data_IF_166428535059
#
_entry.id   IF_166428535059
#
_cell.length_a   1.000
_cell.length_b   1.000
_cell.length_c   1.000
_cell.angle_alpha   90.00
_cell.angle_beta   90.00
_cell.angle_gamma   90.00
#
_symmetry.space_group_name_H-M   'P 1'
#
loop_
_entity.id
_entity.type
_entity.pdbx_description
1 polymer ?
#
# COMPACT_ATOMS: atom_id res chain seq x y z
N UNK A 1 -5.72 -4.18 19.22
CA UNK A 1 -5.51 -3.56 17.73
C UNK A 1 -4.25 -3.12 17.30
N UNK A 2 -3.69 -3.42 16.50
CA UNK A 2 -2.12 -3.15 16.28
C UNK A 2 -2.05 -3.02 14.46
N UNK A 3 -1.32 -1.73 14.49
CA UNK A 3 -1.36 -0.61 13.53
C UNK A 3 -0.19 -1.47 12.56
N UNK A 4 -0.45 -2.02 11.43
CA UNK A 4 0.52 -2.63 10.63
C UNK A 4 1.99 -1.70 10.24
N UNK A 5 2.04 -0.44 10.41
CA UNK A 5 3.16 0.16 9.97
C UNK A 5 4.29 0.45 10.57
N UNK A 6 4.86 -0.49 11.48
CA UNK A 6 6.08 -0.35 12.27
C UNK A 6 7.48 -1.49 12.11
N UNK A 7 8.10 -0.52 11.60
CA UNK A 7 9.60 -1.22 11.13
C UNK A 7 10.42 -0.67 13.13
N UNK A 8 10.63 -1.38 13.35
CA UNK A 8 10.98 -1.03 14.93
C UNK A 8 12.85 -1.69 14.75
N UNK A 9 13.99 -0.99 15.26
CA UNK A 9 15.13 -1.50 15.25
C UNK A 9 15.20 -1.97 16.79
N UNK A 10 16.49 -2.73 17.07
CA UNK A 10 16.26 -3.66 18.18
C UNK A 10 16.54 -2.63 18.89
N UNK A 11 16.44 -1.00 19.30
CA UNK A 11 16.67 -0.23 20.20
C UNK A 11 15.14 0.43 20.10
N UNK A 12 14.48 0.10 19.65
CA UNK A 12 13.28 0.87 19.99
C UNK A 12 13.06 1.96 19.30
N UNK A 13 13.83 2.40 18.35
CA UNK A 13 14.34 3.87 17.37
C UNK A 13 13.59 3.46 15.72
N UNK A 14 12.65 4.34 15.37
CA UNK A 14 12.01 4.63 14.37
C UNK A 14 13.19 4.79 13.08
N UNK A 15 13.36 4.17 12.09
CA UNK A 15 14.03 4.55 10.98
C UNK A 15 13.58 5.65 10.29
N UNK A 16 12.28 5.27 9.80
CA UNK A 16 11.54 6.40 9.37
C UNK A 16 10.25 6.37 9.21
N UNK A 17 9.17 7.17 9.00
CA UNK A 17 7.75 7.29 8.81
C UNK A 17 7.54 8.32 7.98
N UNK A 18 6.42 7.79 7.32
CA UNK A 18 5.79 8.72 5.86
C UNK A 18 4.28 8.44 6.31
N UNK A 19 3.68 9.55 6.30
CA UNK A 19 2.11 9.36 5.34
C UNK A 19 1.61 8.50 4.71
N UNK A 20 1.29 7.74 5.20
CA UNK A 20 -0.01 6.61 4.03
C UNK A 20 -1.03 6.93 3.58
N UNK A 21 -1.19 7.67 2.23
CA UNK A 21 -2.23 8.09 1.22
C UNK A 21 -2.25 9.38 1.20
N UNK A 22 -3.38 9.57 0.58
CA UNK A 22 -4.50 10.60 0.43
C UNK A 22 -5.53 10.83 0.33
N UNK A 23 -6.58 11.45 0.92
CA UNK A 23 -8.01 12.29 0.92
C UNK A 23 -7.82 12.84 -0.56
N UNK A 24 -8.21 11.89 -1.59
CA UNK A 24 -8.48 13.31 -2.67
C UNK A 24 -8.60 14.46 -3.41
N UNK A 25 -10.05 14.77 -2.23
CA UNK A 25 -10.76 16.09 -2.38
C UNK A 25 -9.44 17.12 -1.33
N UNK A 26 -8.66 16.45 -0.79
CA UNK A 26 -7.65 17.32 -0.19
C UNK A 26 -6.59 17.02 -0.94
N UNK A 27 -6.00 16.50 -1.57
CA UNK A 27 -5.48 16.91 -2.73
C UNK A 27 -5.34 17.37 -4.37
N UNK A 28 -7.03 17.97 -4.25
CA UNK A 28 -7.65 18.66 -5.20
C UNK A 28 -7.60 19.78 -5.09
N UNK A 29 -7.31 20.49 -3.51
CA UNK A 29 -7.29 21.44 -2.87
C UNK A 29 -5.48 21.56 -2.90
N UNK A 30 -4.37 21.11 -3.38
CA UNK A 30 -3.18 21.00 -2.92
C UNK A 30 -2.42 21.01 -2.15
N UNK A 31 -3.59 20.21 -0.33
CA UNK A 31 -2.92 19.44 0.44
C UNK A 31 -1.88 18.38 0.31
N UNK A 32 -1.12 17.92 0.38
CA UNK A 32 0.23 16.75 0.02
C UNK A 32 -0.08 16.25 1.72
N UNK A 33 0.68 14.58 1.51
CA UNK A 33 1.00 14.57 2.81
C UNK A 33 -0.24 14.40 4.18
N UNK A 34 -1.03 14.17 3.30
CA UNK A 34 -2.70 14.20 4.10
C UNK A 34 -2.59 12.81 5.34
N UNK A 35 -2.21 11.82 4.55
CA UNK A 35 -2.57 10.15 4.94
C UNK A 35 -3.94 10.09 4.46
N UNK A 36 -4.41 8.31 4.60
CA UNK A 36 -5.90 8.13 4.50
C UNK A 36 -6.05 7.08 5.75
N UNK A 37 -7.12 7.14 5.91
CA UNK A 37 -7.42 5.82 6.73
C UNK A 37 -6.83 4.35 6.15
N UNK A 38 -5.76 3.49 7.26
CA UNK A 38 -5.59 2.64 6.39
C UNK A 38 -6.01 1.15 7.19
N UNK A 39 -5.83 0.75 6.43
CA UNK A 39 -6.72 -1.13 6.93
C UNK A 39 -6.01 -1.95 5.96
N UNK A 40 -5.34 -3.23 6.58
CA UNK A 40 -4.37 -3.87 6.28
C UNK A 40 -2.87 -3.67 6.60
N UNK A 41 -2.18 -4.66 5.92
CA UNK A 41 -0.66 -4.52 6.15
C UNK A 41 0.33 -4.36 4.84
N UNK A 42 1.37 -4.12 4.96
CA UNK A 42 2.50 -4.23 4.19
C UNK A 42 2.82 -6.06 3.79
N UNK A 43 3.52 -6.07 2.86
CA UNK A 43 4.71 -7.35 2.36
C UNK A 43 5.93 -6.70 2.27
N UNK A 44 6.87 -7.51 2.79
CA UNK A 44 8.06 -6.92 2.40
C UNK A 44 9.23 -8.25 1.41
N UNK A 45 10.15 -7.80 0.63
CA UNK A 45 10.68 -8.69 -0.38
C UNK A 45 11.92 -9.02 0.89
N UNK A 46 12.76 -10.11 0.42
CA UNK A 46 14.32 -9.77 0.86
C UNK A 46 15.00 -9.00 -0.19
N UNK A 47 14.72 -8.62 -0.83
CA UNK A 47 15.21 -7.64 -1.24
C UNK A 47 15.36 -5.84 -0.62
N UNK A 48 14.46 -5.95 0.15
CA UNK A 48 14.09 -4.91 1.00
C UNK A 48 13.00 -4.05 0.37
N UNK A 49 12.08 -4.54 -0.55
CA UNK A 49 10.97 -4.04 -1.17
C UNK A 49 9.96 -4.02 -0.46
N UNK A 50 9.09 -2.63 -0.15
CA UNK A 50 8.27 -3.14 0.86
C UNK A 50 6.85 -2.89 -0.13
N UNK A 51 6.02 -3.59 -0.27
CA UNK A 51 4.68 -3.34 -0.92
C UNK A 51 3.33 -2.64 0.21
N UNK A 52 2.77 -2.10 -0.17
CA UNK A 52 1.21 -1.65 0.79
C UNK A 52 0.43 -0.87 -0.09
N UNK A 53 -0.75 -1.24 0.12
CA UNK A 53 -2.14 -0.17 -0.34
C UNK A 53 -2.61 0.14 0.25
N UNK A 54 -3.55 -0.28 1.14
CA UNK A 54 -3.99 -0.18 2.61
C UNK A 54 -4.85 1.20 3.04
N UNK A 55 -4.71 1.99 1.73
CA UNK A 55 -5.44 2.73 2.00
C UNK A 55 -7.21 3.09 1.35
N UNK A 56 -8.06 3.79 1.67
CA UNK A 56 -9.14 3.94 1.54
C UNK A 56 -9.53 4.50 -0.29
N UNK A 57 -9.23 5.99 -0.10
CA UNK A 57 -9.64 6.85 -0.69
C UNK A 57 -8.95 7.36 -1.68
N UNK A 58 -7.49 7.17 -1.91
CA UNK A 58 -6.40 6.98 -3.18
C UNK A 58 -6.58 5.97 -4.38
N UNK A 59 -7.08 4.72 -3.38
CA UNK A 59 -6.78 3.46 -4.62
C UNK A 59 -5.63 3.34 -4.90
N UNK A 60 -4.76 3.41 -4.31
CA UNK A 60 -3.46 2.90 -4.77
C UNK A 60 -2.40 1.68 -3.89
N UNK A 61 -2.12 1.26 -4.61
CA UNK A 61 -0.43 0.36 -4.23
C UNK A 61 0.99 1.02 -4.03
N UNK A 62 1.24 0.91 -3.13
CA UNK A 62 2.98 1.65 -3.44
C UNK A 62 3.89 0.66 -3.40
N UNK A 63 4.97 0.66 -3.52
CA UNK A 63 6.52 0.38 -3.44
C UNK A 63 7.40 1.57 -2.20
N UNK A 64 7.95 0.97 -1.51
CA UNK A 64 8.73 1.65 -0.73
C UNK A 64 10.05 1.03 -0.27
N UNK A 65 11.27 1.84 -0.39
CA UNK A 65 12.55 1.31 -0.15
C UNK A 65 12.39 0.91 1.76
N UNK A 66 12.59 -0.58 1.56
CA UNK A 66 11.87 -0.23 3.29
C UNK A 66 13.59 -0.03 4.47
N UNK A 67 14.67 0.47 3.93
CA UNK A 67 15.96 1.06 4.33
C UNK A 67 15.72 2.46 4.77
N UNK A 68 14.92 3.28 4.19
CA UNK A 68 14.86 4.87 3.96
C UNK A 68 13.28 5.62 4.12
N UNK A 69 12.33 4.22 4.00
CA UNK A 69 10.75 5.33 3.53
C UNK A 69 10.39 5.49 2.23
N UNK A 70 11.57 5.09 1.30
CA UNK A 70 11.61 6.64 -0.09
C UNK A 70 10.33 5.69 -0.76
N UNK A 71 8.95 6.34 -1.65
CA UNK A 71 8.32 6.04 -2.67
C UNK A 71 9.61 5.77 -4.02
N UNK A 72 9.03 4.53 -4.52
CA UNK A 72 10.24 4.06 -5.35
C UNK A 72 8.82 3.38 -6.58
N UNK A 73 7.94 3.07 -6.27
CA UNK A 73 7.05 2.72 -7.09
C UNK A 73 5.20 2.89 -6.83
N UNK A 74 4.50 3.61 -7.19
CA UNK A 74 3.29 2.91 -7.20
C UNK A 74 2.29 2.42 -8.25
N UNK A 75 1.10 2.32 -8.75
CA UNK A 75 0.01 2.20 -9.53
C UNK A 75 -1.16 2.33 -8.89
N UNK A 76 -2.41 2.67 -9.50
CA UNK A 76 -3.58 2.92 -9.63
C UNK A 76 -4.13 1.12 -9.04
N UNK A 77 -5.26 1.21 -8.42
CA UNK A 77 -6.20 0.09 -8.04
C UNK A 77 -7.63 0.66 -8.64
N UNK A 78 -8.53 -0.21 -9.26
CA UNK A 78 -9.53 -0.12 -9.68
C UNK A 78 -10.46 -0.29 -8.33
N UNK A 79 -10.65 -0.36 -7.58
CA UNK A 79 -11.26 -0.30 -5.74
C UNK A 79 -10.01 0.34 -4.95
N UNK A 80 -10.40 0.11 -3.57
CA UNK A 80 -9.57 0.27 -2.15
C UNK A 80 -8.82 -1.10 -1.96
N UNK A 81 -7.87 -1.05 -1.79
CA UNK A 81 -6.75 -2.34 -1.91
C UNK A 81 -6.99 -1.91 -0.13
N UNK A 82 -7.63 -2.81 0.92
CA UNK A 82 -7.50 -2.38 2.04
C UNK A 82 -6.67 -4.51 2.79
N UNK A 83 -6.40 -4.92 1.82
CA UNK A 83 -6.22 -6.44 1.70
C UNK A 83 -4.45 -6.14 2.10
N UNK A 84 -3.60 -7.38 3.13
CA UNK A 84 -2.27 -7.52 2.82
C UNK A 84 -1.72 -7.84 1.18
N UNK A 85 -1.18 -7.26 0.35
CA UNK A 85 -0.59 -7.67 -0.87
C UNK A 85 0.10 -9.08 -0.69
N UNK A 86 -0.02 -10.06 -1.20
CA UNK A 86 0.87 -11.41 -1.34
C UNK A 86 1.71 -11.75 -2.64
N UNK A 87 2.92 -11.87 -2.24
CA UNK A 87 4.02 -12.58 -3.14
C UNK A 87 4.07 -13.62 -3.85
N UNK A 88 4.49 -13.97 -5.04
CA UNK A 88 4.81 -15.97 -4.96
C UNK A 88 5.14 -16.03 -6.38
N UNK A 89 5.67 -16.87 -6.73
CA UNK A 89 6.72 -17.23 -8.37
C UNK A 89 5.74 -18.04 -8.80
N UNK A 90 5.47 -17.88 -10.16
CA UNK A 90 5.15 -19.08 -11.28
C UNK A 90 6.23 -18.76 -12.76
N UNK A 91 6.83 -19.83 -12.54
CA UNK A 91 7.47 -20.33 -14.13
C UNK A 91 8.82 -19.46 -14.01
N UNK A 92 9.31 -19.09 -12.70
CA UNK A 92 10.66 -18.22 -12.50
C UNK A 92 10.24 -16.81 -12.42
N UNK A 93 8.92 -16.27 -12.36
CA UNK A 93 8.60 -14.99 -12.34
C UNK A 93 8.15 -14.42 -11.45
N UNK A 94 8.11 -13.42 -10.39
CA UNK A 94 7.35 -12.88 -9.35
C UNK A 94 6.86 -12.22 -9.91
N UNK A 95 5.56 -12.36 -8.77
CA UNK A 95 3.95 -11.33 -8.68
C UNK A 95 4.24 -11.05 -7.30
N UNK A 96 3.26 -10.13 -7.48
CA UNK A 96 2.76 -9.24 -6.31
C UNK A 96 1.40 -8.71 -6.85
N UNK A 97 0.56 -9.59 -6.00
CA UNK A 97 -1.04 -9.78 -5.89
C UNK A 97 -1.84 -9.12 -4.54
N UNK A 98 -2.88 -8.39 -4.94
CA UNK A 98 -3.76 -7.88 -4.30
C UNK A 98 -5.20 -7.98 -4.16
N UNK A 99 -5.80 -8.14 -3.35
CA UNK A 99 -7.59 -8.07 -3.62
C UNK A 99 -8.28 -6.74 -3.11
N UNK A 100 -9.19 -6.00 -4.12
CA UNK A 100 -9.45 -5.13 -3.82
C UNK A 100 -10.89 -4.79 -3.66
N UNK A 101 -11.76 -3.87 -3.21
CA UNK A 101 -12.85 -4.19 -2.93
C UNK A 101 -13.45 -2.55 -2.83
N UNK A 102 -14.63 -2.33 -2.80
CA UNK A 102 -15.22 -1.23 -2.07
C UNK A 102 -15.05 -1.00 -0.95
N UNK A 103 -13.96 -1.58 0.20
CA UNK A 103 -13.63 -1.62 1.52
C UNK A 103 -14.98 -0.96 2.27
N UNK A 104 -14.63 0.12 2.97
CA UNK A 104 -15.70 1.10 4.30
C UNK A 104 -15.91 2.30 3.63
N UNK A 105 -15.71 2.46 2.10
CA UNK A 105 -16.60 3.80 1.38
C UNK A 105 -17.63 3.57 1.05
N UNK A 106 -18.86 3.83 1.68
CA UNK A 106 -19.89 3.39 0.72
C UNK A 106 -20.24 4.39 -0.14
N UNK A 107 -19.69 5.37 -0.38
CA UNK A 107 -19.73 6.03 -1.78
C UNK A 107 -18.66 6.00 -2.97
N UNK A 108 -17.47 4.98 -2.68
CA UNK A 108 -17.06 4.27 -3.91
C UNK A 108 -17.90 2.97 -4.62
N UNK A 109 -17.29 3.44 -6.47
CA UNK A 109 -17.75 2.40 -6.85
C UNK A 109 -17.89 0.88 -6.45
N UNK A 110 -18.53 0.41 -6.44
CA UNK A 110 -18.99 -1.23 -6.02
C UNK A 110 -18.76 -2.04 -6.73
N UNK A 111 -17.78 -3.07 -6.79
CA UNK A 111 -17.12 -3.99 -7.46
C UNK A 111 -15.89 -4.78 -6.23
N UNK A 112 -15.01 -5.59 -7.00
CA UNK A 112 -14.09 -6.31 -6.26
C UNK A 112 -13.02 -6.85 -7.87
N UNK A 113 -11.89 -6.66 -7.18
CA UNK A 113 -10.91 -7.51 -8.35
C UNK A 113 -9.53 -8.00 -7.54
N UNK A 114 -9.12 -9.12 -8.29
CA UNK A 114 -7.60 -9.24 -8.31
C UNK A 114 -6.54 -8.62 -8.72
N UNK A 115 -5.61 -7.98 -8.88
CA UNK A 115 -4.55 -6.69 -9.42
C UNK A 115 -3.75 -7.48 -9.15
N UNK A 116 -2.93 -7.92 -10.26
CA UNK A 116 -1.11 -9.09 -10.20
C UNK A 116 -0.24 -7.87 -11.10
N UNK A 117 1.09 -7.39 -10.51
CA UNK A 117 1.98 -6.88 -11.25
C UNK A 117 3.38 -7.49 -11.23
N UNK A 118 4.20 -8.05 -12.16
CA UNK A 118 5.06 -8.51 -12.43
C UNK A 118 6.35 -7.54 -12.81
N UNK A 119 7.30 -7.59 -13.33
CA UNK A 119 8.51 -7.26 -13.95
C UNK A 119 8.29 -7.61 -15.58
N UNK A 120 8.32 -6.70 -16.63
CA UNK A 120 8.50 -7.22 -17.97
C UNK A 120 9.10 -8.98 -17.86
#
# INVERSE_FOLDING_TARGET
MGNPERYRSQHGKFLWKVPLGSYPELAAEGLSNTGSENYGGPVITASGVLFIAATIYDHQIRAFDSSNGKLIWHSDLPFAGVATPSTYMVDGKQYVVIATSNARDPKAPQGAAYVAFALP
#
